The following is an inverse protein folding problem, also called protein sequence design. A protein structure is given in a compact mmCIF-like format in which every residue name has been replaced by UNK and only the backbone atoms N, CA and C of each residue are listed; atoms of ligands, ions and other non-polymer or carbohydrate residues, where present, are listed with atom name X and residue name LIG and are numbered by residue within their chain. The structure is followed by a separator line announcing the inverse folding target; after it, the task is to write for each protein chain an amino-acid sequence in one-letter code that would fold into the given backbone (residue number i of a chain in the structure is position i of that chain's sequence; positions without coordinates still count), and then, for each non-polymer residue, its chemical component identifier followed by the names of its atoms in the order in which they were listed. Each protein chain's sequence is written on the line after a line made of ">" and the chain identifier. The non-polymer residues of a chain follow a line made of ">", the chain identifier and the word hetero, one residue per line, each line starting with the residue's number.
data_IF_533464625857
#
_entry.id   IF_533464625857
#
_cell.length_a   1.000
_cell.length_b   1.000
_cell.length_c   1.000
_cell.angle_alpha   90.00
_cell.angle_beta   90.00
_cell.angle_gamma   90.00
#
_symmetry.space_group_name_H-M   'P 1'
#
loop_
_entity.id
_entity.type
_entity.pdbx_description
1 polymer ?
#
# COMPACT_ATOMS: atom_id res chain seq x y z
N UNK A 1 9.66 12.45 -0.70
CA UNK A 1 8.51 12.24 -0.91
C UNK A 1 8.50 11.36 -2.24
N UNK A 2 7.81 10.33 -2.57
CA UNK A 2 7.77 9.46 -3.68
C UNK A 2 6.10 8.60 -3.46
N UNK A 3 5.52 8.81 -4.42
CA UNK A 3 4.47 7.96 -4.22
C UNK A 3 4.72 6.44 -5.73
N UNK A 4 4.50 5.28 -5.29
CA UNK A 4 4.44 4.01 -6.07
C UNK A 4 3.77 3.29 -6.46
N UNK A 5 2.94 3.18 -7.38
CA UNK A 5 1.81 1.91 -7.69
C UNK A 5 2.22 1.11 -8.02
N UNK A 6 1.82 -0.22 -7.72
CA UNK A 6 1.81 -1.57 -7.73
C UNK A 6 0.82 -2.24 -8.52
N UNK A 7 0.40 -2.20 -9.09
CA UNK A 7 -0.40 -3.58 -9.75
C UNK A 7 0.26 -4.46 -9.84
N UNK A 8 -0.73 -5.72 -9.33
CA UNK A 8 -0.52 -6.97 -9.90
C UNK A 8 0.29 -7.05 -11.60
N UNK A 9 1.16 -8.24 -11.37
CA UNK A 9 2.17 -8.41 -12.80
C UNK A 9 2.67 -7.46 -13.54
N UNK A 10 2.76 -5.99 -13.13
CA UNK A 10 3.13 -5.22 -13.86
C UNK A 10 4.06 -4.29 -13.27
N UNK A 11 4.50 -3.53 -13.93
CA UNK A 11 5.90 -2.57 -13.38
C UNK A 11 5.43 -2.20 -12.52
N UNK A 12 6.33 -1.66 -11.50
CA UNK A 12 5.73 0.05 -10.91
C UNK A 12 5.73 0.96 -11.06
N UNK A 13 4.79 1.72 -10.86
CA UNK A 13 4.51 2.89 -11.46
C UNK A 13 4.54 4.17 -10.67
N UNK A 14 5.43 5.03 -10.61
CA UNK A 14 5.28 6.66 -10.23
C UNK A 14 4.05 7.15 -10.44
N UNK A 15 3.53 7.22 -9.26
CA UNK A 15 1.66 8.53 -8.96
C UNK A 15 2.38 10.02 -8.76
N UNK A 16 1.91 10.91 -9.08
CA UNK A 16 1.63 12.23 -8.10
C UNK A 16 1.38 11.85 -6.59
N UNK A 17 2.11 13.13 -5.89
CA UNK A 17 1.86 13.38 -4.30
C UNK A 17 0.58 13.72 -4.49
N UNK A 18 0.27 14.77 -4.98
CA UNK A 18 -0.94 15.99 -5.00
C UNK A 18 -1.35 15.33 -3.78
N UNK A 19 -1.63 16.00 -2.17
CA UNK A 19 -2.41 15.54 -1.31
C UNK A 19 -2.46 14.50 -0.52
N UNK A 20 -1.15 13.52 -1.30
CA UNK A 20 -0.70 12.79 -0.26
C UNK A 20 0.13 13.59 1.22
N UNK A 21 0.32 12.81 2.42
CA UNK A 21 0.80 13.56 3.39
C UNK A 21 1.01 12.39 4.22
N UNK A 22 2.41 12.62 5.09
CA UNK A 22 2.67 11.70 6.43
C UNK A 22 2.23 12.07 7.42
N UNK A 23 1.74 11.07 8.57
CA UNK A 23 1.13 11.46 9.57
C UNK A 23 2.24 12.58 10.40
N UNK A 24 1.68 13.29 11.05
CA UNK A 24 2.56 14.37 11.71
C UNK A 24 3.16 13.71 13.03
N UNK A 25 2.67 12.89 13.78
CA UNK A 25 2.67 12.44 15.04
C UNK A 25 3.89 11.47 15.35
N UNK A 26 4.42 11.35 15.97
CA UNK A 26 5.24 10.08 16.30
C UNK A 26 5.14 8.75 16.71
N UNK A 27 3.24 8.70 16.99
CA UNK A 27 2.22 7.45 16.91
C UNK A 27 2.56 6.56 15.60
N UNK A 28 3.02 7.04 14.94
CA UNK A 28 2.55 6.15 13.10
C UNK A 28 1.62 6.01 13.14
N UNK A 29 0.77 6.04 12.97
CA UNK A 29 -0.89 5.81 12.42
C UNK A 29 -1.21 7.21 11.61
N UNK A 30 -1.42 6.27 10.08
CA UNK A 30 -1.45 7.05 8.88
C UNK A 30 -3.16 6.57 8.96
N UNK A 31 -3.98 7.73 8.40
CA UNK A 31 -5.34 7.52 7.85
C UNK A 31 -5.71 7.35 6.58
N UNK A 32 -6.57 6.72 6.16
CA UNK A 32 -6.88 6.61 4.33
C UNK A 32 -7.10 8.14 4.35
N UNK A 33 -5.91 8.81 3.23
CA UNK A 33 -6.40 9.64 2.57
C UNK A 33 -7.19 9.70 1.14
N UNK A 34 -8.31 11.14 0.93
CA UNK A 34 -9.25 10.69 -0.05
C UNK A 34 -9.01 10.43 -1.39
N UNK A 35 -7.47 10.70 -1.59
CA UNK A 35 -7.06 10.27 -3.06
C UNK A 35 -6.51 8.96 -2.99
N UNK A 36 -6.19 8.23 -2.51
CA UNK A 36 -5.70 6.75 -2.28
C UNK A 36 -6.97 5.85 -2.95
N UNK A 37 -8.47 5.66 -2.63
CA UNK A 37 -8.76 5.12 -2.96
C UNK A 37 -9.08 5.06 -4.78
N UNK A 38 -8.88 6.17 -5.13
CA UNK A 38 -8.77 6.55 -6.66
C UNK A 38 -8.15 6.32 -7.05
N UNK A 39 -6.70 6.16 -6.60
CA UNK A 39 -4.95 5.81 -7.24
C UNK A 39 -5.31 4.15 -7.35
N UNK A 40 -6.05 3.03 -6.39
CA UNK A 40 -6.25 1.89 -6.25
C UNK A 40 -7.11 1.80 -6.93
N UNK A 41 -8.48 2.43 -7.78
CA UNK A 41 -9.23 2.28 -8.56
C UNK A 41 -10.23 1.60 -7.81
N UNK A 42 -10.76 1.96 -6.51
CA UNK A 42 -11.34 1.32 -5.87
C UNK A 42 -12.52 2.66 -4.91
N UNK A 43 -13.32 1.72 -4.03
CA UNK A 43 -14.09 2.50 -3.33
C UNK A 43 -13.39 3.18 -2.24
N UNK A 44 -14.01 4.34 -1.31
CA UNK A 44 -13.32 4.85 -0.27
C UNK A 44 -13.25 4.05 0.78
N UNK A 45 -14.30 3.19 1.14
CA UNK A 45 -14.30 2.36 1.97
C UNK A 45 -13.68 0.90 2.02
N UNK A 46 -12.69 0.58 1.14
CA UNK A 46 -12.20 -0.63 0.87
C UNK A 46 -10.71 -0.58 0.73
N UNK A 47 -9.97 0.86 1.29
CA UNK A 47 -8.69 1.07 1.45
C UNK A 47 -8.62 0.92 2.79
N UNK A 48 -7.45 -0.02 3.28
CA UNK A 48 -6.90 -0.69 4.59
C UNK A 48 -5.30 -0.18 4.61
N UNK A 49 -4.49 0.60 5.65
CA UNK A 49 -3.60 1.01 5.98
C UNK A 49 -2.26 -0.37 6.58
N UNK A 50 -1.68 -1.42 5.27
CA UNK A 50 -0.70 -2.42 6.35
C UNK A 50 0.35 -1.87 6.67
N UNK A 51 0.85 -0.64 6.41
CA UNK A 51 1.77 -0.60 6.97
C UNK A 51 1.92 1.24 7.37
N UNK A 52 2.11 2.11 8.51
CA UNK A 52 2.74 3.12 8.31
C UNK A 52 4.01 3.43 9.52
N UNK A 53 4.67 4.29 9.25
CA UNK A 53 5.83 4.90 9.74
C UNK A 53 6.16 6.50 9.66
N UNK A 54 7.10 7.23 9.92
CA UNK A 54 7.14 8.22 9.84
C UNK A 54 7.77 8.83 8.15
N UNK A 55 8.68 7.57 7.99
CA UNK A 55 8.48 7.81 5.99
C UNK A 55 8.25 7.01 5.60
N UNK A 56 7.50 5.87 5.61
CA UNK A 56 6.49 5.16 4.91
C UNK A 56 4.89 4.74 5.44
N UNK A 57 4.37 4.68 4.26
CA UNK A 57 3.01 4.36 4.51
C UNK A 57 2.76 3.12 3.43
N UNK A 58 1.95 2.24 3.40
CA UNK A 58 1.56 0.82 2.70
C UNK A 58 0.10 1.13 2.49
N UNK A 59 -0.60 1.38 1.44
CA UNK A 59 -2.45 1.25 1.50
C UNK A 59 -2.52 -0.32 0.22
N UNK A 60 -3.38 -0.48 0.95
CA UNK A 60 -3.95 -1.91 -0.06
C UNK A 60 -5.46 -1.99 -0.06
N UNK A 61 -5.69 -1.85 -0.95
CA UNK A 61 -7.25 -2.95 -1.32
C UNK A 61 -8.06 -4.00 -0.74
N UNK A 62 -8.94 -3.93 0.61
CA UNK A 62 -9.46 -4.78 1.82
C UNK A 62 -10.02 -5.52 0.73
N UNK A 63 -10.04 -7.25 1.26
CA UNK A 63 -10.72 -8.67 0.21
C UNK A 63 -10.73 -8.01 -0.82
N UNK A 64 -9.65 -7.84 -1.86
CA UNK A 64 -9.61 -7.72 -3.13
C UNK A 64 -9.38 -9.23 -3.98
N UNK A 65 -10.01 -9.80 -4.24
CA UNK A 65 -10.60 -11.57 -5.16
C UNK A 65 -9.70 -11.16 -6.32
N UNK A 66 -8.13 -10.34 -6.69
CA UNK A 66 -7.49 -10.10 -7.76
C UNK A 66 -6.59 -10.72 -7.72
N UNK A 67 -5.34 -11.16 -8.55
CA UNK A 67 -3.97 -11.38 -8.83
C UNK A 67 -3.10 -11.18 -7.63
N UNK A 68 -2.36 -12.20 -7.47
CA UNK A 68 -1.23 -11.67 -6.10
C UNK A 68 -0.47 -10.47 -6.77
N UNK A 69 0.02 -9.70 -5.84
CA UNK A 69 0.92 -8.95 -6.01
C UNK A 69 2.54 -8.90 -4.87
N UNK A 70 2.87 -9.97 -5.97
CA UNK A 70 4.15 -10.20 -5.58
C UNK A 70 5.09 -9.26 -5.35
N UNK A 71 5.36 -8.45 -6.42
CA UNK A 71 6.37 -7.11 -6.10
C UNK A 71 6.08 -6.37 -4.99
N UNK A 72 4.80 -6.12 -5.09
CA UNK A 72 4.35 -5.08 -3.56
C UNK A 72 4.50 -5.63 -1.83
N UNK A 73 4.01 -7.43 -2.09
CA UNK A 73 4.72 -8.21 -1.15
C UNK A 73 6.08 -7.88 -0.66
N UNK A 74 6.77 -7.75 -1.82
CA UNK A 74 8.35 -8.02 -1.31
C UNK A 74 8.80 -6.28 -0.91
N UNK A 75 8.46 -5.26 -1.38
CA UNK A 75 8.37 -4.49 -0.68
C UNK A 75 7.99 -4.03 0.58
N UNK A 76 6.63 -4.68 0.89
CA UNK A 76 6.02 -4.44 2.16
C UNK A 76 6.87 -5.01 3.47
N UNK A 77 7.47 -6.17 2.93
CA UNK A 77 8.05 -6.97 3.69
C UNK A 77 9.20 -6.45 4.22
N UNK A 78 10.10 -5.94 2.69
CA UNK A 78 11.16 -5.10 3.37
C UNK A 78 10.97 -3.65 4.13
N UNK A 79 9.89 -3.09 3.93
CA UNK A 79 9.57 -2.05 4.91
C UNK A 79 9.23 -2.27 6.74
N UNK A 80 8.30 -3.43 6.44
CA UNK A 80 7.85 -3.81 7.35
C UNK A 80 8.50 -4.36 8.21
N UNK A 81 9.82 -5.23 7.39
CA UNK A 81 10.38 -6.13 8.35
C UNK A 81 9.97 -7.63 8.60
N UNK A 82 8.45 -7.60 8.08
CA UNK A 82 7.85 -9.23 8.31
C UNK A 82 7.59 -9.80 7.00
N UNK A 83 8.16 -10.57 6.69
CA UNK A 83 7.46 -11.38 5.74
C UNK A 83 6.61 -11.83 5.74
N UNK A 84 5.93 -11.74 4.40
CA UNK A 84 4.62 -12.70 3.62
C UNK A 84 4.65 -13.84 3.65
N UNK A 85 3.83 -14.90 4.46
CA UNK A 85 3.88 -16.38 3.85
C UNK A 85 2.80 -16.48 2.71
N UNK A 86 4.04 -16.81 1.71
CA UNK A 86 3.15 -16.86 0.34
C UNK A 86 2.15 -18.22 0.10
N UNK A 87 2.19 -19.55 1.43
CA UNK A 87 1.13 -20.54 1.31
C UNK A 87 0.06 -19.65 2.52
N UNK A 88 -0.04 -19.33 2.80
CA UNK A 88 -1.25 -18.28 3.58
C UNK A 88 -1.93 -17.10 3.34
N UNK A 89 -3.39 -17.71 2.77
CA UNK A 89 -4.04 -16.95 1.86
C UNK A 89 -4.10 -15.34 2.81
N UNK A 90 -4.86 -15.81 3.67
CA UNK A 90 -5.11 -14.60 5.00
C UNK A 90 -3.55 -13.42 4.82
N UNK A 91 -2.64 -13.88 4.53
CA UNK A 91 -1.28 -13.07 4.71
C UNK A 91 -0.61 -12.91 2.21
N UNK A 92 -1.42 -13.14 2.03
CA UNK A 92 -1.34 -12.53 -0.07
C UNK A 92 -1.93 -11.14 0.01
N UNK A 93 -0.91 -10.72 0.05
CA UNK A 93 -1.75 -9.17 -0.86
C UNK A 93 -2.00 -9.67 -2.34
N UNK A 94 -3.32 -8.88 -2.97
CA UNK A 94 -3.68 -9.54 -3.67
C UNK A 94 -4.31 -7.89 -4.60
N UNK A 95 -4.40 -7.91 -5.92
CA UNK A 95 -4.86 -6.12 -6.11
C UNK A 95 -3.75 -5.28 -6.51
N UNK A 96 -4.38 -4.04 -6.49
CA UNK A 96 -2.97 -3.07 -6.03
C UNK A 96 -2.60 -2.44 -4.83
N UNK A 97 -1.48 -1.94 -4.90
CA UNK A 97 -1.08 -1.33 -3.71
C UNK A 97 -0.16 -0.39 -3.74
N UNK A 98 -0.57 0.92 -3.32
CA UNK A 98 0.10 2.06 -3.32
C UNK A 98 1.13 2.26 -1.81
N UNK A 99 2.69 2.77 -2.20
CA UNK A 99 3.32 2.56 -1.47
C UNK A 99 3.81 3.68 -1.66
N UNK A 100 3.62 4.72 -0.20
CA UNK A 100 4.34 6.35 -0.15
C UNK A 100 5.39 6.15 1.10
N UNK A 101 6.77 7.11 0.26
CA UNK A 101 8.01 6.76 0.96
C UNK A 101 8.08 8.52 0.56
N UNK A 102 9.10 8.35 1.74
CA UNK A 102 9.90 10.04 2.11
C UNK A 102 10.83 10.19 1.10
#
# INVERSE_FOLDING_TARGET
>A
MTATLYWPQQPPQSVPVYGLSFPESAAGFAGVLEQVPSLLDCAPGLVDVLFSNPRCIIYAVFDSEGEINGTAMDVAAAASGVPFDRDDEDAILRGPILVVSR
#
